data_IF_433295448172
#
_entry.id   IF_433295448172
#
_cell.length_a   1.000
_cell.length_b   1.000
_cell.length_c   1.000
_cell.angle_alpha   90.00
_cell.angle_beta   90.00
_cell.angle_gamma   90.00
#
_symmetry.space_group_name_H-M   'P 1'
#
loop_
_entity.id
_entity.type
_entity.pdbx_description
1 polymer ?
#
# COMPACT_ATOMS: atom_id res chain seq x y z
N UNK A 1 53.01 58.32 21.11
CA UNK A 1 52.89 56.78 20.50
C UNK A 1 52.47 56.29 20.50
N UNK A 2 51.32 55.55 20.18
CA UNK A 2 50.35 54.88 20.70
C UNK A 2 50.08 53.03 20.64
N UNK A 3 50.69 52.46 21.14
CA UNK A 3 50.51 51.00 20.90
C UNK A 3 49.15 50.40 20.95
N UNK A 4 48.66 50.03 20.04
CA UNK A 4 47.55 49.28 20.04
C UNK A 4 47.28 47.57 20.16
N UNK A 5 47.15 47.34 21.72
CA UNK A 5 47.06 45.57 21.63
C UNK A 5 45.61 45.02 20.80
N UNK A 6 45.89 44.05 19.65
CA UNK A 6 44.91 43.27 19.40
C UNK A 6 44.46 42.23 20.42
N UNK A 7 43.30 42.44 20.34
CA UNK A 7 42.98 41.04 21.19
C UNK A 7 42.41 40.32 20.40
N UNK A 8 43.29 38.96 20.32
CA UNK A 8 42.46 37.95 19.44
C UNK A 8 41.05 37.01 20.25
N UNK A 9 39.88 37.08 19.67
CA UNK A 9 39.14 36.28 20.45
C UNK A 9 38.84 35.04 19.78
N UNK A 10 39.51 33.98 20.34
CA UNK A 10 38.92 32.25 20.06
C UNK A 10 37.50 32.27 20.33
N UNK A 11 36.59 32.13 19.00
CA UNK A 11 35.47 31.78 19.07
C UNK A 11 35.69 30.25 19.40
N UNK A 12 35.62 29.23 20.10
CA UNK A 12 35.44 27.80 20.03
C UNK A 12 33.97 27.37 19.63
N UNK A 13 34.07 27.44 18.30
CA UNK A 13 32.34 26.87 17.26
C UNK A 13 32.67 25.67 17.82
N UNK A 14 31.95 24.77 19.25
CA UNK A 14 31.51 23.48 19.56
C UNK A 14 30.53 23.03 17.95
N UNK A 15 30.52 22.47 16.99
CA UNK A 15 29.48 21.42 16.33
C UNK A 15 29.13 20.24 17.12
N UNK A 16 27.37 21.03 17.72
CA UNK A 16 27.01 19.74 17.93
C UNK A 16 26.14 19.49 17.31
N UNK A 17 26.98 18.21 16.82
CA UNK A 17 26.08 17.31 15.95
C UNK A 17 24.57 16.61 16.23
N UNK A 18 23.62 17.38 15.59
CA UNK A 18 21.99 16.84 15.90
C UNK A 18 22.00 15.10 15.09
N UNK A 19 22.37 14.49 15.76
CA UNK A 19 22.06 12.73 15.34
C UNK A 19 20.64 13.14 15.26
N UNK A 20 19.13 13.76 14.89
CA UNK A 20 17.98 13.45 14.23
C UNK A 20 17.89 11.49 14.31
N UNK A 21 17.55 11.09 15.47
CA UNK A 21 17.06 9.71 15.55
C UNK A 21 15.76 9.66 15.39
N UNK A 22 15.47 8.94 13.92
CA UNK A 22 14.38 8.73 13.23
C UNK A 22 13.12 7.85 14.05
N UNK A 23 13.13 8.21 15.39
CA UNK A 23 12.60 7.48 16.40
C UNK A 23 10.81 7.62 16.49
N UNK A 24 10.32 9.06 15.82
CA UNK A 24 8.73 8.91 15.96
C UNK A 24 7.90 8.31 14.76
N UNK A 25 8.42 7.76 14.00
CA UNK A 25 7.53 7.20 13.48
C UNK A 25 7.69 5.40 13.61
N UNK A 26 8.32 4.63 14.17
CA UNK A 26 8.50 3.66 14.91
C UNK A 26 7.61 3.20 16.17
N UNK A 27 7.33 4.26 16.56
CA UNK A 27 6.43 4.24 17.88
C UNK A 27 5.15 4.63 17.67
N UNK A 28 4.85 5.36 16.77
CA UNK A 28 3.71 5.60 16.03
C UNK A 28 3.10 4.25 15.70
N UNK A 29 3.54 3.49 14.81
CA UNK A 29 3.45 2.33 13.95
C UNK A 29 3.04 1.41 15.57
N UNK A 30 4.31 1.15 16.24
CA UNK A 30 3.89 -0.01 17.24
C UNK A 30 2.71 0.58 17.75
N UNK A 31 2.02 1.60 18.26
CA UNK A 31 1.11 2.40 18.94
C UNK A 31 -0.49 1.80 18.05
N UNK A 32 -0.54 2.17 17.00
CA UNK A 32 -1.31 1.76 16.30
C UNK A 32 -2.01 0.06 15.96
N UNK A 33 -0.71 -0.45 15.51
CA UNK A 33 -0.70 -1.81 15.45
C UNK A 33 -1.38 -2.39 16.75
N UNK A 34 -0.77 -1.60 18.23
CA UNK A 34 -1.82 -2.45 19.43
C UNK A 34 -3.07 -2.11 19.38
N UNK A 35 -3.79 -1.24 18.73
CA UNK A 35 -5.48 -1.08 18.97
C UNK A 35 -5.81 -2.30 17.85
N UNK A 36 -4.99 -3.05 17.57
CA UNK A 36 -5.48 -3.92 16.31
C UNK A 36 -6.38 -5.60 17.09
N UNK A 37 -7.47 -6.06 16.68
CA UNK A 37 -7.47 -7.05 17.10
C UNK A 37 -6.29 -8.42 17.08
N UNK A 38 -5.98 -9.15 17.85
CA UNK A 38 -5.32 -9.93 17.95
C UNK A 38 -5.14 -10.93 16.40
N UNK A 39 -6.17 -11.49 16.32
CA UNK A 39 -6.46 -12.51 14.81
C UNK A 39 -5.83 -11.10 13.81
N UNK A 40 -6.05 -9.81 13.63
CA UNK A 40 -5.80 -9.18 12.02
C UNK A 40 -4.51 -8.80 12.50
N UNK A 41 -3.45 -8.62 14.32
CA UNK A 41 -2.28 -8.32 14.09
C UNK A 41 -1.28 -9.55 13.63
N UNK A 42 -1.85 -10.65 14.10
CA UNK A 42 -1.24 -12.42 13.46
C UNK A 42 -1.52 -12.36 12.31
N UNK A 43 -2.39 -12.16 11.88
CA UNK A 43 -2.53 -12.28 10.18
C UNK A 43 -1.67 -11.42 9.48
N UNK A 44 -1.48 -9.86 9.67
CA UNK A 44 0.10 -8.62 9.38
C UNK A 44 1.20 -9.29 9.73
N UNK A 45 1.79 -9.90 11.21
CA UNK A 45 3.10 -9.92 11.31
C UNK A 45 3.52 -11.15 10.38
N UNK A 46 2.37 -12.31 9.99
CA UNK A 46 2.60 -13.60 9.43
C UNK A 46 2.44 -13.29 7.90
N UNK A 47 1.75 -12.62 7.37
CA UNK A 47 1.85 -12.10 6.10
C UNK A 47 3.08 -11.33 5.53
N UNK A 48 3.02 -10.30 6.25
CA UNK A 48 3.42 -8.81 5.57
C UNK A 48 4.56 -8.07 7.23
N UNK A 49 5.42 -9.33 7.23
CA UNK A 49 6.40 -9.15 8.43
C UNK A 49 7.07 -8.05 8.58
N UNK A 50 7.54 -7.65 7.22
CA UNK A 50 8.42 -6.20 7.17
C UNK A 50 7.35 -4.76 6.32
N UNK A 51 6.33 -5.20 6.37
CA UNK A 51 5.92 -4.39 6.15
C UNK A 51 5.36 -2.97 7.26
N UNK A 52 4.71 -2.05 6.93
CA UNK A 52 4.65 -0.40 7.40
C UNK A 52 2.96 -0.88 7.26
N UNK A 53 2.74 -0.28 8.60
CA UNK A 53 1.13 -0.09 8.77
C UNK A 53 0.92 1.02 8.52
N UNK A 54 0.24 1.83 7.34
CA UNK A 54 0.31 3.29 7.29
C UNK A 54 -1.07 4.49 7.80
N UNK A 55 -2.32 3.11 7.86
CA UNK A 55 -3.79 3.62 8.24
C UNK A 55 -4.18 2.43 8.72
N UNK A 56 -5.24 2.40 9.85
CA UNK A 56 -6.28 1.58 9.90
C UNK A 56 -7.41 2.11 10.11
N UNK A 57 -8.83 1.94 9.39
CA UNK A 57 -9.86 2.43 9.26
C UNK A 57 -11.19 1.15 9.80
N UNK A 58 -11.87 2.17 10.50
CA UNK A 58 -12.84 0.83 10.93
C UNK A 58 -14.29 1.26 10.44
N UNK A 59 -14.64 0.36 9.52
CA UNK A 59 -15.79 0.20 8.51
C UNK A 59 -16.59 -0.20 9.56
N UNK A 60 -18.38 -0.21 8.72
CA UNK A 60 -19.48 -0.76 8.73
C UNK A 60 -19.42 -2.34 8.95
N UNK A 61 -18.48 -2.36 7.88
CA UNK A 61 -18.31 -3.75 7.75
C UNK A 61 -16.94 -4.85 8.48
N UNK A 62 -16.03 -4.02 9.17
CA UNK A 62 -15.15 -4.25 9.43
C UNK A 62 -14.22 -3.30 9.47
N UNK A 63 -12.77 -3.88 9.06
CA UNK A 63 -11.96 -3.46 9.56
C UNK A 63 -10.68 -3.01 8.01
N UNK A 64 -10.20 -1.97 7.88
CA UNK A 64 -9.07 -1.87 6.62
C UNK A 64 -8.10 -1.38 7.29
N UNK A 65 -7.08 -1.89 6.39
CA UNK A 65 -5.76 -1.57 6.85
C UNK A 65 -4.83 -1.55 6.20
N UNK A 66 -3.96 -0.22 5.60
CA UNK A 66 -3.52 0.21 4.41
C UNK A 66 -2.10 -0.34 5.31
N UNK A 67 -1.39 -0.84 4.18
CA UNK A 67 0.44 -1.39 4.00
C UNK A 67 0.80 -0.48 3.46
N UNK A 68 2.55 -0.26 3.34
CA UNK A 68 3.35 -0.03 2.39
C UNK A 68 4.45 -1.73 2.74
N UNK A 69 4.46 -2.51 1.87
CA UNK A 69 5.37 -3.33 1.61
C UNK A 69 6.83 -2.93 0.51
N UNK A 70 7.33 -2.55 0.79
CA UNK A 70 8.49 -2.57 -0.20
C UNK A 70 7.63 -0.96 -0.85
N UNK A 71 7.98 -0.93 -2.01
CA UNK A 71 7.26 0.25 -2.33
C UNK A 71 5.84 -0.12 -3.01
N UNK A 72 5.15 -0.89 -1.90
CA UNK A 72 3.81 -1.10 -2.91
C UNK A 72 3.03 -0.69 -1.76
N UNK A 73 2.21 -0.08 -2.11
CA UNK A 73 0.84 0.04 -1.09
C UNK A 73 -0.54 -1.05 -1.19
N UNK A 74 -0.45 -0.96 -0.10
CA UNK A 74 -1.74 -2.52 -0.17
C UNK A 74 -2.81 -2.25 0.76
N UNK A 75 -3.86 -2.61 0.26
CA UNK A 75 -5.42 -2.46 1.55
C UNK A 75 -6.00 -3.94 1.71
N UNK A 76 -5.57 -3.50 2.83
CA UNK A 76 -6.39 -5.26 3.54
C UNK A 76 -7.14 -5.35 4.37
N UNK A 77 -8.13 -5.99 3.91
CA UNK A 77 -9.75 -5.76 4.72
C UNK A 77 -10.42 -7.21 5.40
N UNK A 78 -10.78 -6.65 6.51
CA UNK A 78 -10.89 -7.90 7.66
C UNK A 78 -12.29 -7.59 8.07
N UNK A 79 -13.52 -8.56 8.36
CA UNK A 79 -15.08 -8.54 8.18
C UNK A 79 -14.99 -8.14 10.00
N UNK A 80 -16.04 -7.81 10.37
CA UNK A 80 -16.25 -7.54 11.68
C UNK A 80 -16.17 -8.99 12.80
N UNK A 81 -15.85 -9.87 12.21
CA UNK A 81 -15.51 -11.28 12.92
C UNK A 81 -13.52 -10.82 12.99
N UNK A 82 -13.06 -10.41 12.43
CA UNK A 82 -11.29 -10.39 12.49
C UNK A 82 -11.00 -11.24 11.11
N UNK A 83 -11.83 -11.59 10.12
CA UNK A 83 -11.27 -12.74 9.57
C UNK A 83 -11.05 -11.64 8.40
N UNK A 84 -9.55 -12.21 7.27
CA UNK A 84 -9.14 -11.36 6.11
C UNK A 84 -10.10 -11.73 5.36
N UNK A 85 -10.40 -10.65 4.84
CA UNK A 85 -11.37 -10.62 3.21
C UNK A 85 -10.88 -10.10 2.20
N UNK A 86 -9.79 -9.75 1.96
CA UNK A 86 -9.11 -9.37 0.61
C UNK A 86 -8.24 -8.71 1.15
N UNK A 87 -6.83 -7.98 0.23
CA UNK A 87 -5.64 -7.49 0.05
C UNK A 87 -5.87 -6.71 -1.57
N UNK A 88 -5.60 -5.80 -1.67
CA UNK A 88 -5.42 -5.20 -2.79
C UNK A 88 -4.89 -3.82 -3.31
N UNK A 89 -3.62 -4.23 -4.22
CA UNK A 89 -2.96 -3.49 -4.64
C UNK A 89 -2.87 -3.24 -6.37
N UNK A 90 -2.16 -2.09 -6.69
CA UNK A 90 -2.28 -1.60 -7.95
C UNK A 90 -0.95 -2.53 -8.63
N UNK A 91 -1.57 -2.94 -10.04
CA UNK A 91 -0.31 -3.80 -10.31
C UNK A 91 0.31 -3.04 -12.09
N UNK A 92 0.86 -3.43 -12.63
CA UNK A 92 1.44 -2.89 -13.91
C UNK A 92 0.62 -3.95 -15.28
N UNK A 93 0.44 -3.49 -16.04
CA UNK A 93 0.15 -4.69 -17.26
C UNK A 93 1.22 -5.77 -17.30
N UNK A 94 2.34 -5.24 -17.23
CA UNK A 94 3.08 -6.46 -17.45
C UNK A 94 3.41 -7.23 -16.28
N UNK A 95 2.97 -6.93 -15.18
CA UNK A 95 2.77 -7.95 -14.16
C UNK A 95 1.56 -8.89 -14.13
N UNK A 96 0.60 -8.90 -15.40
CA UNK A 96 -0.64 -9.50 -15.44
C UNK A 96 -0.49 -10.53 -16.42
N UNK A 97 -0.67 -11.86 -16.18
CA UNK A 97 -0.90 -12.96 -16.69
C UNK A 97 -1.31 -12.99 -18.04
N UNK A 98 -0.42 -12.90 -18.89
CA UNK A 98 -0.70 -13.33 -20.79
C UNK A 98 -2.30 -13.44 -20.77
N UNK A 99 -2.49 -14.75 -20.55
CA UNK A 99 -3.82 -15.22 -20.67
C UNK A 99 -4.79 -14.19 -20.06
N UNK A 100 -4.36 -13.53 -19.43
CA UNK A 100 -5.71 -12.78 -18.93
C UNK A 100 -5.69 -11.62 -19.75
N UNK A 101 -4.59 -11.21 -20.35
CA UNK A 101 -4.28 -9.46 -21.38
C UNK A 101 -5.38 -10.33 -22.63
N UNK A 102 -4.86 -11.34 -22.99
CA UNK A 102 -5.78 -11.99 -24.46
C UNK A 102 -7.04 -12.08 -23.95
N UNK A 103 -7.94 -12.25 -22.83
CA UNK A 103 -9.00 -12.38 -22.70
C UNK A 103 -9.56 -10.95 -22.82
N UNK A 104 -8.72 -10.28 -22.00
CA UNK A 104 -9.31 -8.57 -22.37
C UNK A 104 -9.47 -8.85 -23.72
N UNK A 105 -8.43 -8.68 -24.77
CA UNK A 105 -8.17 -8.00 -26.02
C UNK A 105 -9.11 -8.68 -26.80
N UNK A 106 -10.03 -9.98 -26.40
CA UNK A 106 -10.82 -10.84 -27.07
C UNK A 106 -12.19 -10.23 -26.37
N UNK A 107 -12.14 -9.88 -25.32
CA UNK A 107 -13.92 -9.10 -24.76
C UNK A 107 -14.27 -8.06 -25.94
N UNK A 108 -15.51 -7.64 -25.54
CA UNK A 108 -16.15 -6.51 -25.82
C UNK A 108 -15.69 -5.31 -25.63
N UNK A 109 -14.93 -5.18 -24.97
CA UNK A 109 -13.78 -3.87 -24.42
C UNK A 109 -12.14 -3.51 -24.99
N UNK A 110 -12.17 -4.67 -26.02
CA UNK A 110 -11.17 -4.58 -26.32
C UNK A 110 -10.55 -3.26 -26.94
N UNK A 111 -11.44 -2.04 -26.89
CA UNK A 111 -11.36 -0.75 -27.63
C UNK A 111 -11.39 0.12 -26.55
N UNK A 112 -11.21 -0.61 -25.11
CA UNK A 112 -11.16 0.97 -23.79
C UNK A 112 -10.04 0.83 -23.60
N UNK A 113 -9.36 1.73 -23.05
CA UNK A 113 -8.22 1.96 -22.23
C UNK A 113 -8.20 1.93 -21.34
N UNK A 114 -7.18 0.91 -20.35
CA UNK A 114 -6.68 0.59 -19.52
C UNK A 114 -6.56 1.94 -18.72
N UNK A 115 -7.06 2.07 -17.43
CA UNK A 115 -6.87 3.38 -16.90
C UNK A 115 -6.01 2.69 -15.61
N UNK A 116 -6.40 1.55 -14.77
CA UNK A 116 -5.98 0.85 -13.79
C UNK A 116 -6.31 -0.51 -13.53
N UNK A 117 -5.05 -1.24 -13.01
CA UNK A 117 -5.01 -3.01 -13.02
C UNK A 117 -5.24 -2.46 -11.18
N UNK A 118 -6.00 -3.07 -10.61
CA UNK A 118 -5.82 -3.33 -8.84
C UNK A 118 -5.93 -5.80 -9.44
N UNK A 119 -5.02 -5.95 -8.74
CA UNK A 119 -4.87 -7.10 -8.14
C UNK A 119 -5.52 -7.60 -6.87
N UNK A 120 -6.38 -8.66 -6.82
CA UNK A 120 -6.93 -8.73 -5.73
C UNK A 120 -6.79 -10.46 -5.26
N UNK A 121 -6.36 -11.09 -4.07
CA UNK A 121 -6.09 -11.45 -3.34
C UNK A 121 -7.61 -11.97 -2.48
N UNK A 122 -8.07 -13.14 -2.35
CA UNK A 122 -9.26 -13.15 -1.57
C UNK A 122 -8.85 -15.02 -1.17
N UNK A 123 -10.05 -15.65 -0.02
CA UNK A 123 -9.48 -16.52 0.19
C UNK A 123 -10.01 -17.27 -1.13
N UNK A 124 -10.88 -17.57 -1.71
CA UNK A 124 -11.49 -17.64 -3.00
C UNK A 124 -10.20 -18.03 -3.89
N UNK A 125 -9.44 -17.07 -4.43
CA UNK A 125 -8.22 -16.93 -5.03
C UNK A 125 -7.63 -15.54 -5.37
N UNK A 126 -7.06 -15.52 -6.33
CA UNK A 126 -6.37 -14.06 -7.15
C UNK A 126 -7.56 -13.70 -8.03
N UNK A 127 -7.65 -12.49 -8.21
CA UNK A 127 -8.69 -11.73 -9.35
C UNK A 127 -7.86 -10.58 -9.92
N UNK A 128 -8.11 -10.20 -10.76
CA UNK A 128 -7.34 -9.10 -11.67
C UNK A 128 -9.00 -7.88 -12.07
N UNK A 129 -8.60 -6.69 -11.45
CA UNK A 129 -9.72 -5.73 -11.48
C UNK A 129 -9.09 -4.59 -12.61
N UNK A 130 -9.53 -4.52 -13.92
CA UNK A 130 -9.31 -3.49 -14.84
C UNK A 130 -10.37 -2.72 -14.48
N UNK A 131 -9.87 -1.39 -14.57
CA UNK A 131 -10.67 -0.42 -14.64
C UNK A 131 -10.46 0.23 -15.99
N UNK A 132 -11.47 0.11 -17.41
CA UNK A 132 -11.90 0.55 -18.18
C UNK A 132 -12.30 1.42 -18.52
N UNK A 133 -11.38 2.31 -19.93
CA UNK A 133 -12.71 3.72 -20.37
C UNK A 133 -12.49 3.89 -21.17
N UNK A 134 -13.89 4.53 -22.22
CA UNK A 134 -13.96 4.74 -23.87
C UNK A 134 -14.36 5.67 -23.33
N UNK A 135 -14.30 7.46 -23.74
CA UNK A 135 -15.23 8.38 -23.72
C UNK A 135 -15.71 8.86 -22.45
N UNK A 136 -17.11 8.78 -22.28
CA UNK A 136 -17.57 8.97 -21.08
C UNK A 136 -18.18 7.77 -20.32
N UNK A 137 -17.82 6.64 -20.97
CA UNK A 137 -18.00 5.19 -20.19
C UNK A 137 -16.60 4.81 -19.98
N UNK A 138 -17.06 4.83 -18.33
CA UNK A 138 -16.00 3.75 -17.53
C UNK A 138 -17.34 2.17 -17.01
N UNK A 139 -16.08 1.32 -16.79
CA UNK A 139 -16.52 -0.18 -16.60
C UNK A 139 -15.43 -1.04 -15.83
N UNK A 140 -15.45 -1.64 -14.74
CA UNK A 140 -14.63 -2.61 -14.06
C UNK A 140 -14.91 -4.03 -14.60
N UNK A 141 -14.05 -4.48 -14.90
CA UNK A 141 -14.15 -5.88 -15.76
C UNK A 141 -12.79 -6.81 -14.77
N UNK A 142 -13.70 -7.82 -14.66
CA UNK A 142 -12.69 -8.60 -13.24
C UNK A 142 -12.64 -10.33 -13.95
N UNK A 143 -11.55 -10.33 -13.74
CA UNK A 143 -11.04 -11.91 -14.36
C UNK A 143 -10.21 -12.55 -13.18
N UNK A 144 -10.64 -13.94 -12.91
CA UNK A 144 -10.12 -15.10 -12.32
C UNK A 144 -8.49 -15.38 -12.80
N UNK A 145 -7.93 -15.95 -11.68
CA UNK A 145 -6.43 -16.43 -12.57
C UNK A 145 -6.57 -17.20 -13.85
N UNK A 146 -7.77 -17.74 -14.23
CA UNK A 146 -8.17 -18.37 -14.97
C UNK A 146 -8.28 -17.85 -16.16
N UNK A 147 -8.49 -16.79 -16.69
CA UNK A 147 -8.94 -15.56 -17.35
C UNK A 147 -10.09 -16.06 -17.67
N UNK A 148 -11.13 -15.87 -16.68
CA UNK A 148 -12.43 -16.40 -16.65
C UNK A 148 -12.95 -14.78 -16.19
N UNK A 149 -14.15 -14.11 -16.66
CA UNK A 149 -14.83 -13.01 -16.24
C UNK A 149 -15.77 -13.14 -15.21
N UNK A 150 -15.32 -12.48 -13.63
CA UNK A 150 -15.80 -13.11 -13.00
C UNK A 150 -16.82 -12.26 -12.17
N UNK A 151 -17.82 -12.79 -11.80
CA UNK A 151 -19.23 -12.04 -11.10
C UNK A 151 -19.01 -11.08 -10.08
N UNK A 152 -19.46 -10.04 -9.93
CA UNK A 152 -18.66 -9.68 -8.47
C UNK A 152 -20.23 -9.73 -7.85
#
# INVERSE_FOLDING_TARGET
MKTKRSVLFFCLCSLISFSACNSGNKQKQSTQLETLPTPVRDFLSKKYPVATVLKIEKEQNGTEVDIQEKNIHKEIRFNTGNQWVSTHWNIKSDDVPVAIMEALASSAYNQYTIEDITLIERPSGTFYRFELKQENNEVDLVFDSKAQVAIQ
#
